data_IF_731111051325
#
_entry.id   IF_731111051325
#
_cell.length_a   1.000
_cell.length_b   1.000
_cell.length_c   1.000
_cell.angle_alpha   90.00
_cell.angle_beta   90.00
_cell.angle_gamma   90.00
#
_symmetry.space_group_name_H-M   'P 1'
#
loop_
_entity.id
_entity.type
_entity.pdbx_description
1 polymer ?
#
# COMPACT_ATOMS: atom_id res chain seq x y z
N UNK A 1 42.16 24.18 -52.37
CA UNK A 1 42.75 25.35 -51.71
C UNK A 1 42.35 25.07 -49.93
N UNK A 2 43.74 24.43 -49.20
CA UNK A 2 43.98 24.17 -47.96
C UNK A 2 44.40 25.55 -47.22
N UNK A 3 43.73 25.15 -45.86
CA UNK A 3 44.10 27.09 -44.99
C UNK A 3 43.77 26.16 -43.92
N UNK A 4 44.50 25.48 -42.82
CA UNK A 4 45.32 25.43 -41.26
C UNK A 4 43.60 26.08 -40.36
N UNK A 5 43.32 25.61 -39.86
CA UNK A 5 42.90 26.50 -38.36
C UNK A 5 43.71 26.42 -37.40
N UNK A 6 43.89 27.73 -36.73
CA UNK A 6 44.70 27.95 -35.83
C UNK A 6 45.07 27.26 -34.60
N UNK A 7 46.33 27.46 -34.12
CA UNK A 7 46.34 27.04 -32.67
C UNK A 7 45.97 28.03 -31.43
N UNK A 8 45.21 28.17 -30.37
CA UNK A 8 44.95 29.38 -29.51
C UNK A 8 45.88 28.43 -28.37
N UNK A 9 46.19 29.87 -27.61
CA UNK A 9 47.57 30.20 -26.63
C UNK A 9 46.46 29.59 -25.12
N UNK A 10 47.37 29.39 -24.34
CA UNK A 10 46.71 28.69 -22.88
C UNK A 10 46.33 29.83 -22.17
N UNK A 11 45.06 29.68 -21.59
CA UNK A 11 44.64 30.71 -20.48
C UNK A 11 45.12 31.15 -18.95
N UNK A 12 44.81 31.89 -18.88
CA UNK A 12 46.10 32.95 -17.60
C UNK A 12 45.11 32.21 -16.52
N UNK A 13 45.75 31.80 -15.31
CA UNK A 13 44.63 31.81 -14.10
C UNK A 13 45.04 32.92 -13.57
N UNK A 14 43.86 33.28 -12.87
CA UNK A 14 43.60 33.96 -11.88
C UNK A 14 44.26 33.79 -10.40
N UNK A 15 44.96 34.89 -10.39
CA UNK A 15 45.62 35.58 -8.86
C UNK A 15 45.09 36.73 -7.85
N UNK A 16 44.74 36.65 -7.15
CA UNK A 16 44.60 37.43 -6.14
C UNK A 16 45.31 38.66 -6.15
N UNK A 17 44.95 39.54 -5.64
CA UNK A 17 46.02 40.97 -5.60
C UNK A 17 47.10 40.87 -4.78
N UNK A 18 46.96 39.28 -3.85
CA UNK A 18 48.67 39.95 -2.87
C UNK A 18 49.88 38.42 -3.57
N UNK A 19 49.29 37.69 -4.41
CA UNK A 19 50.01 36.43 -5.04
C UNK A 19 49.84 35.05 -4.69
N UNK A 20 49.07 34.47 -3.85
CA UNK A 20 49.24 33.54 -3.09
C UNK A 20 48.22 32.41 -3.85
N UNK A 21 48.42 30.86 -4.05
CA UNK A 21 47.55 30.34 -5.08
C UNK A 21 46.43 29.66 -3.87
N UNK A 22 45.15 30.16 -3.90
CA UNK A 22 44.07 29.39 -3.56
C UNK A 22 44.11 27.81 -3.10
N UNK A 23 44.69 27.26 -1.73
CA UNK A 23 44.83 25.63 -1.59
C UNK A 23 43.27 25.09 -1.05
N UNK A 24 42.42 24.78 -2.02
CA UNK A 24 41.51 23.44 -2.06
C UNK A 24 41.82 22.22 -0.79
N UNK A 25 41.13 22.65 0.70
CA UNK A 25 40.98 21.16 1.36
C UNK A 25 39.95 20.76 1.49
N UNK A 26 39.65 19.64 1.21
CA UNK A 26 38.47 19.34 1.09
C UNK A 26 38.14 17.91 2.13
N UNK A 27 37.89 18.23 3.29
CA UNK A 27 37.35 17.03 3.94
C UNK A 27 36.27 16.68 3.73
N UNK A 28 36.25 15.29 3.28
CA UNK A 28 34.74 14.50 2.94
C UNK A 28 34.77 13.08 4.10
N UNK A 29 34.04 13.82 4.74
CA UNK A 29 33.54 12.69 5.96
C UNK A 29 31.52 12.78 6.69
N UNK A 30 30.76 12.78 6.19
CA UNK A 30 29.22 13.15 5.70
C UNK A 30 28.92 11.55 5.74
N UNK A 31 28.51 10.84 7.03
CA UNK A 31 27.62 9.89 7.19
C UNK A 31 26.00 10.70 7.14
N UNK A 32 25.26 10.12 6.20
CA UNK A 32 23.71 10.30 6.45
C UNK A 32 23.30 9.33 7.73
N UNK A 33 22.60 9.99 8.65
CA UNK A 33 21.72 8.70 9.67
C UNK A 33 20.34 9.30 8.85
N UNK A 34 19.66 7.99 8.75
CA UNK A 34 18.40 7.90 8.27
C UNK A 34 17.49 8.25 9.50
N UNK A 35 17.17 9.17 10.08
CA UNK A 35 16.11 9.42 11.28
C UNK A 35 14.88 8.92 10.77
N UNK A 36 14.49 7.68 10.85
CA UNK A 36 13.14 7.14 10.96
C UNK A 36 12.14 7.31 12.25
N UNK A 37 11.59 8.18 11.86
CA UNK A 37 10.58 9.07 12.18
C UNK A 37 9.90 7.64 13.09
N UNK A 38 9.76 7.13 14.34
CA UNK A 38 9.08 6.27 15.19
C UNK A 38 7.93 6.66 15.32
N UNK A 39 6.38 6.48 15.01
CA UNK A 39 5.69 6.98 15.53
C UNK A 39 5.31 6.08 16.70
N UNK A 40 5.42 7.28 17.97
CA UNK A 40 5.11 6.71 19.23
C UNK A 40 3.62 5.54 19.25
N UNK A 41 3.73 4.61 20.37
CA UNK A 41 2.60 3.89 20.46
C UNK A 41 1.14 5.02 20.31
N UNK A 42 0.13 4.62 19.83
CA UNK A 42 -1.54 5.26 19.71
C UNK A 42 -2.00 5.64 21.16
N UNK A 43 -2.64 6.36 21.54
CA UNK A 43 -3.31 7.09 22.68
C UNK A 43 -4.02 5.95 23.21
N UNK A 44 -4.63 5.15 22.14
CA UNK A 44 -5.89 3.94 22.72
C UNK A 44 -4.21 2.21 23.10
N UNK A 45 -3.24 2.34 22.72
CA UNK A 45 -2.74 1.80 22.87
C UNK A 45 -2.26 1.85 24.60
N UNK A 46 -1.79 3.22 24.69
CA UNK A 46 -1.00 3.58 25.48
C UNK A 46 -2.44 3.24 26.99
N UNK A 47 -3.25 3.45 26.30
CA UNK A 47 -4.58 3.31 27.41
C UNK A 47 -4.78 2.04 27.75
N UNK A 48 -4.46 0.95 27.04
CA UNK A 48 -4.41 -0.07 27.11
C UNK A 48 -3.67 -0.58 28.35
N UNK A 49 -2.46 -0.35 27.86
CA UNK A 49 -1.55 -0.79 28.95
C UNK A 49 -1.68 -0.14 30.76
N UNK A 50 -2.04 0.97 30.88
CA UNK A 50 -2.35 1.71 31.94
C UNK A 50 -3.92 1.10 32.51
N UNK A 51 -4.44 0.72 31.53
CA UNK A 51 -6.04 0.78 32.25
C UNK A 51 -6.45 0.03 33.28
N UNK A 52 -5.44 -1.19 33.57
CA UNK A 52 -5.59 -2.24 35.02
C UNK A 52 -5.12 -1.16 36.05
N UNK A 53 -4.56 -0.69 35.90
CA UNK A 53 -4.28 0.47 37.52
C UNK A 53 -5.33 1.22 37.60
N UNK A 54 -5.99 1.22 36.73
CA UNK A 54 -7.63 2.43 37.03
C UNK A 54 -8.44 1.16 37.12
N UNK A 55 -8.59 0.21 36.55
CA UNK A 55 -10.23 -0.90 36.79
C UNK A 55 -10.12 -1.21 38.08
N UNK A 56 -11.46 -1.63 38.78
CA UNK A 56 -11.64 -2.09 40.30
C UNK A 56 -11.19 -3.65 39.84
N UNK A 57 -11.51 -4.52 40.98
CA UNK A 57 -11.17 -5.91 40.46
C UNK A 57 -12.09 -6.69 39.88
N UNK A 58 -13.32 -5.90 39.45
CA UNK A 58 -14.57 -6.81 38.59
C UNK A 58 -14.12 -6.06 37.12
N UNK A 59 -12.49 -5.55 36.60
CA UNK A 59 -11.66 -5.73 35.51
C UNK A 59 -12.99 -4.41 34.94
N UNK A 60 -13.80 -3.49 35.46
CA UNK A 60 -14.47 -2.73 34.86
C UNK A 60 -14.02 -1.48 35.36
N UNK A 61 -14.07 -0.10 35.05
CA UNK A 61 -13.97 1.24 34.80
C UNK A 61 -14.87 2.17 35.41
N UNK A 62 -14.66 2.66 36.44
CA UNK A 62 -16.06 3.95 36.90
C UNK A 62 -15.58 4.98 36.10
N UNK A 63 -16.69 5.52 35.39
CA UNK A 63 -16.54 6.80 34.52
C UNK A 63 -16.22 8.05 35.64
N UNK A 64 -15.92 7.86 36.77
CA UNK A 64 -15.58 8.63 38.06
C UNK A 64 -14.03 8.74 37.67
N UNK A 65 -13.52 7.81 37.06
CA UNK A 65 -11.97 7.41 37.04
C UNK A 65 -11.06 7.31 35.94
N UNK A 66 -12.15 7.96 35.07
CA UNK A 66 -12.10 7.93 33.66
C UNK A 66 -11.03 9.19 33.66
N UNK A 67 -11.52 10.56 33.75
CA UNK A 67 -10.70 11.55 34.14
C UNK A 67 -9.54 11.18 34.67
N UNK A 68 -9.09 10.30 35.41
CA UNK A 68 -7.55 10.55 35.70
C UNK A 68 -6.81 9.92 34.64
N UNK A 69 -7.59 8.56 34.40
CA UNK A 69 -6.92 7.64 32.69
C UNK A 69 -6.40 9.22 31.68
N UNK A 70 -7.66 9.72 31.47
CA UNK A 70 -7.78 10.71 30.15
C UNK A 70 -6.28 11.42 30.60
N UNK A 71 -6.16 11.91 31.55
CA UNK A 71 -4.67 12.81 32.00
C UNK A 71 -3.63 12.15 32.24
N UNK A 72 -4.07 10.80 32.16
CA UNK A 72 -2.44 9.87 32.40
C UNK A 72 -2.05 9.38 31.06
N UNK A 73 -3.21 9.84 30.42
CA UNK A 73 -2.74 10.07 28.89
C UNK A 73 -2.18 11.19 27.89
N UNK A 74 -2.33 12.49 28.75
CA UNK A 74 -2.32 13.65 27.91
C UNK A 74 -3.50 14.09 27.19
N UNK A 75 -4.84 13.78 27.66
CA UNK A 75 -5.70 13.83 26.40
C UNK A 75 -6.79 15.13 27.37
N UNK A 76 -6.38 16.38 26.85
CA UNK A 76 -7.27 16.97 27.55
C UNK A 76 -8.67 17.55 27.11
N UNK A 77 -9.84 16.97 27.86
CA UNK A 77 -11.08 16.85 27.42
C UNK A 77 -12.25 17.60 27.91
N UNK A 78 -13.19 18.50 27.86
CA UNK A 78 -13.81 19.28 28.97
C UNK A 78 -14.93 17.44 29.08
N UNK A 79 -15.55 17.82 30.92
CA UNK A 79 -15.99 17.01 31.26
C UNK A 79 -17.64 16.28 30.87
N UNK A 80 -18.23 16.99 30.16
CA UNK A 80 -19.64 16.99 29.01
C UNK A 80 -18.96 16.28 27.97
N UNK A 81 -17.71 16.36 27.35
CA UNK A 81 -17.62 15.57 25.97
C UNK A 81 -17.32 13.73 26.19
N UNK A 82 -16.28 13.90 27.23
CA UNK A 82 -16.70 12.15 27.51
C UNK A 82 -17.84 11.74 28.38
N UNK A 83 -18.24 12.25 29.01
CA UNK A 83 -19.54 11.74 29.28
C UNK A 83 -20.68 11.76 28.46
N UNK A 84 -20.80 12.17 27.15
CA UNK A 84 -21.27 12.32 26.02
C UNK A 84 -21.04 10.95 25.05
N UNK A 85 -19.56 10.67 25.23
CA UNK A 85 -19.08 9.60 24.30
C UNK A 85 -19.48 8.38 25.31
N UNK A 86 -18.93 8.41 26.89
CA UNK A 86 -19.75 7.24 27.39
C UNK A 86 -21.25 6.70 27.27
N UNK A 87 -22.17 7.73 27.42
CA UNK A 87 -23.39 7.58 27.20
C UNK A 87 -23.53 7.42 25.59
N UNK A 88 -22.78 7.43 24.71
CA UNK A 88 -23.07 6.76 23.74
C UNK A 88 -22.49 5.18 23.47
N UNK A 89 -21.69 4.71 24.18
CA UNK A 89 -20.68 3.77 23.87
C UNK A 89 -21.60 2.50 24.94
N UNK A 90 -21.77 2.59 25.94
CA UNK A 90 -22.15 2.17 27.36
C UNK A 90 -23.34 2.65 27.81
N UNK A 91 -24.15 3.50 27.16
CA UNK A 91 -26.08 3.94 27.71
C UNK A 91 -25.84 5.12 28.42
N UNK A 92 -26.72 6.04 28.37
CA UNK A 92 -27.19 7.05 29.33
C UNK A 92 -26.76 7.19 30.94
N UNK A 93 -27.35 6.11 31.50
CA UNK A 93 -26.92 5.57 33.01
C UNK A 93 -25.98 4.64 33.35
N UNK A 94 -24.72 4.13 32.75
CA UNK A 94 -23.42 3.49 32.84
C UNK A 94 -22.72 4.11 33.92
N UNK A 95 -22.79 3.17 35.35
CA UNK A 95 -21.71 4.12 36.36
C UNK A 95 -20.42 3.30 36.26
N UNK A 96 -20.19 1.77 35.16
CA UNK A 96 -18.72 1.37 35.14
C UNK A 96 -18.94 1.29 33.03
N UNK A 97 -17.57 1.12 32.69
CA UNK A 97 -17.53 0.85 31.43
C UNK A 97 -16.20 -0.16 31.63
N UNK A 98 -16.36 -1.25 30.59
CA UNK A 98 -15.48 -2.55 30.03
C UNK A 98 -14.50 -1.87 29.57
N UNK A 99 -13.07 -2.48 29.37
CA UNK A 99 -11.87 -2.31 28.76
C UNK A 99 -12.33 -1.79 27.18
N UNK A 100 -12.81 -2.23 26.70
CA UNK A 100 -13.17 -2.73 24.77
C UNK A 100 -13.98 -1.01 24.91
N UNK A 101 -14.73 -0.57 26.01
CA UNK A 101 -15.50 0.74 25.84
C UNK A 101 -14.63 1.70 26.06
N UNK A 102 -13.91 1.70 27.37
CA UNK A 102 -12.62 3.07 27.24
C UNK A 102 -11.92 2.87 26.31
N UNK A 103 -11.34 1.71 25.68
CA UNK A 103 -10.68 2.07 24.50
C UNK A 103 -11.41 2.37 23.38
N UNK A 104 -12.72 2.70 23.08
CA UNK A 104 -13.19 2.81 21.98
C UNK A 104 -13.29 4.57 22.51
N UNK A 105 -13.94 5.08 23.70
CA UNK A 105 -14.34 6.67 23.92
C UNK A 105 -12.45 7.23 23.56
N UNK A 106 -11.73 6.54 24.50
CA UNK A 106 -10.25 7.34 24.18
C UNK A 106 -10.15 7.57 22.14
N UNK A 107 -10.27 6.23 21.88
CA UNK A 107 -9.85 6.00 20.49
C UNK A 107 -11.01 7.29 19.65
N UNK A 108 -11.81 7.60 19.96
CA UNK A 108 -13.23 8.93 19.33
C UNK A 108 -12.51 10.39 19.72
N UNK A 109 -11.72 9.93 21.13
CA UNK A 109 -11.22 11.22 21.67
C UNK A 109 -9.89 11.93 21.10
N UNK A 110 -9.42 10.91 20.58
CA UNK A 110 -7.91 11.23 19.81
C UNK A 110 -7.98 11.42 18.65
N UNK A 111 -9.48 10.70 18.09
CA UNK A 111 -9.37 10.60 16.47
C UNK A 111 -9.38 12.29 15.90
N UNK A 112 -9.23 12.59 15.16
CA UNK A 112 -8.60 13.90 13.99
C UNK A 112 -10.10 13.96 13.82
N UNK A 113 -10.94 15.19 14.29
CA UNK A 113 -12.59 15.20 13.99
C UNK A 113 -12.47 15.68 12.22
N UNK A 114 -11.69 15.69 11.69
CA UNK A 114 -11.68 15.75 10.24
C UNK A 114 -11.88 14.17 9.51
N UNK A 115 -11.85 13.19 10.60
CA UNK A 115 -11.71 11.56 9.65
C UNK A 115 -13.46 11.12 10.10
N UNK A 116 -14.19 11.26 11.45
CA UNK A 116 -15.04 10.81 11.95
C UNK A 116 -16.35 11.29 10.68
N UNK A 117 -16.46 12.40 10.09
CA UNK A 117 -17.33 12.62 8.82
C UNK A 117 -17.64 11.32 8.03
N UNK A 118 -16.37 10.60 7.72
CA UNK A 118 -16.20 9.82 6.08
C UNK A 118 -17.08 8.23 6.99
N UNK A 119 -17.73 7.90 8.08
CA UNK A 119 -17.57 6.49 8.42
C UNK A 119 -19.49 6.71 9.19
N UNK A 120 -20.20 6.93 8.85
CA UNK A 120 -21.74 6.83 9.38
C UNK A 120 -22.34 5.26 9.35
N UNK A 121 -22.45 3.97 10.26
CA UNK A 121 -23.10 3.12 10.12
C UNK A 121 -24.80 3.08 9.95
N UNK A 122 -25.01 2.27 8.55
CA UNK A 122 -26.55 2.14 7.90
C UNK A 122 -26.93 0.46 8.91
N UNK A 123 -28.34 1.26 9.27
CA UNK A 123 -29.05 0.05 9.97
C UNK A 123 -30.29 0.18 10.98
N UNK A 124 -30.86 1.01 10.54
CA UNK A 124 -32.64 0.62 11.28
C UNK A 124 -33.69 1.17 10.29
N UNK A 125 -34.88 0.11 9.89
CA UNK A 125 -35.55 0.53 8.97
C UNK A 125 -36.80 1.29 9.69
N UNK A 126 -37.13 2.22 8.85
CA UNK A 126 -39.28 2.54 9.26
C UNK A 126 -39.42 2.96 8.46
N UNK A 127 -40.74 1.98 8.12
CA UNK A 127 -41.96 2.46 6.64
C UNK A 127 -42.34 3.41 7.27
N UNK A 128 -42.62 4.22 5.84
CA UNK A 128 -43.93 4.47 5.06
C UNK A 128 -44.25 5.18 3.86
N UNK A 129 -45.54 5.39 3.50
CA UNK A 129 -45.90 4.92 1.91
C UNK A 129 -45.76 6.57 1.83
N UNK A 130 -45.65 6.75 0.10
CA UNK A 130 -46.70 7.78 -0.38
C UNK A 130 -45.80 8.10 -1.85
N UNK A 131 -46.76 7.55 -2.81
CA UNK A 131 -47.10 8.03 -4.39
C UNK A 131 -46.53 9.33 -4.85
N UNK A 132 -45.95 9.16 -5.99
CA UNK A 132 -45.95 10.42 -7.10
C UNK A 132 -45.14 10.64 -8.16
N UNK A 133 -45.26 10.71 -9.13
CA UNK A 133 -44.59 10.58 -10.42
C UNK A 133 -43.34 11.47 -11.28
N UNK A 134 -42.36 11.57 -11.62
CA UNK A 134 -41.75 12.28 -12.89
C UNK A 134 -40.59 12.24 -13.05
N UNK A 135 -40.03 11.61 -14.06
CA UNK A 135 -38.82 11.55 -14.89
C UNK A 135 -38.20 12.92 -15.76
N UNK A 136 -36.86 12.82 -15.93
CA UNK A 136 -35.87 11.79 -16.00
C UNK A 136 -34.45 12.44 -16.16
N UNK A 137 -33.55 11.37 -16.35
CA UNK A 137 -31.92 11.42 -16.89
C UNK A 137 -31.04 12.55 -16.95
N UNK A 138 -29.81 12.66 -16.38
CA UNK A 138 -28.56 11.58 -16.36
C UNK A 138 -27.28 11.55 -15.84
N UNK A 139 -26.62 10.97 -16.32
CA UNK A 139 -25.17 11.35 -15.80
C UNK A 139 -24.92 10.61 -14.16
N UNK A 140 -24.66 9.40 -13.77
CA UNK A 140 -24.20 8.91 -12.52
C UNK A 140 -23.69 7.41 -13.34
N UNK A 141 -23.06 7.36 -13.88
CA UNK A 141 -22.07 6.38 -14.60
C UNK A 141 -20.33 6.38 -14.13
N UNK A 142 -19.71 5.58 -13.43
CA UNK A 142 -18.66 5.08 -13.19
C UNK A 142 -18.28 4.46 -11.37
N UNK A 143 -18.90 3.91 -10.97
CA UNK A 143 -18.78 3.15 -10.05
C UNK A 143 -18.59 2.08 -9.76
N UNK A 144 -18.77 1.11 -11.05
CA UNK A 144 -19.71 0.05 -10.90
C UNK A 144 -18.29 -1.15 -11.03
N UNK A 145 -17.28 0.21 -11.89
CA UNK A 145 -16.01 -1.33 -12.74
C UNK A 145 -14.85 -1.86 -11.39
N UNK A 146 -14.92 -1.44 -10.24
CA UNK A 146 -13.96 -1.06 -9.05
C UNK A 146 -14.28 -2.87 -8.15
N UNK A 147 -15.57 -2.70 -8.19
CA UNK A 147 -15.75 -3.60 -7.20
C UNK A 147 -16.05 -5.54 -7.75
N UNK A 148 -16.45 -4.76 -9.31
CA UNK A 148 -16.13 -6.43 -9.97
C UNK A 148 -14.54 -7.02 -9.92
N UNK A 149 -13.72 -6.64 -9.96
CA UNK A 149 -12.26 -7.05 -10.42
C UNK A 149 -12.07 -7.10 -8.85
N UNK A 150 -12.06 -6.71 -7.57
CA UNK A 150 -12.08 -7.25 -6.23
C UNK A 150 -12.10 -8.47 -6.10
N UNK A 151 -13.09 -9.19 -6.77
CA UNK A 151 -13.82 -10.54 -6.71
C UNK A 151 -13.04 -11.71 -7.71
N UNK A 152 -12.27 -11.15 -8.83
CA UNK A 152 -11.58 -11.75 -9.63
C UNK A 152 -9.85 -12.32 -9.31
N UNK A 153 -9.44 -11.55 -8.74
CA UNK A 153 -7.71 -11.23 -8.23
C UNK A 153 -7.90 -12.25 -6.75
N UNK A 154 -8.81 -12.38 -6.19
CA UNK A 154 -8.60 -13.44 -5.31
C UNK A 154 -8.84 -14.79 -5.97
N UNK A 155 -9.09 -15.35 -6.99
CA UNK A 155 -9.34 -16.65 -7.19
C UNK A 155 -8.42 -16.99 -8.23
N UNK A 156 -7.29 -16.63 -8.27
CA UNK A 156 -5.86 -17.20 -8.92
C UNK A 156 -5.41 -18.04 -7.28
N UNK A 157 -5.92 -19.43 -6.64
CA UNK A 157 -5.58 -19.78 -5.83
C UNK A 157 -4.52 -20.55 -5.62
N UNK A 158 -3.41 -19.84 -4.64
CA UNK A 158 -1.87 -20.41 -4.58
C UNK A 158 -1.98 -21.74 -4.59
N UNK A 159 -2.91 -22.71 -4.95
CA UNK A 159 -3.16 -24.35 -4.58
C UNK A 159 -2.27 -24.92 -5.29
N UNK A 160 -1.57 -24.65 -6.46
CA UNK A 160 -1.20 -25.63 -8.01
C UNK A 160 0.48 -25.40 -7.79
N UNK A 161 0.68 -24.59 -7.37
CA UNK A 161 2.71 -24.52 -7.39
C UNK A 161 3.29 -25.68 -5.81
N UNK A 162 2.81 -25.65 -4.81
CA UNK A 162 3.14 -26.44 -3.99
C UNK A 162 2.75 -27.44 -3.73
N UNK A 163 1.34 -27.65 -4.61
CA UNK A 163 0.88 -29.01 -4.65
C UNK A 163 2.09 -30.39 -5.59
N UNK A 164 2.54 -29.46 -6.18
CA UNK A 164 3.77 -29.98 -7.09
C UNK A 164 5.24 -30.25 -6.89
N UNK A 165 5.58 -29.70 -5.17
CA UNK A 165 6.76 -29.96 -5.16
C UNK A 165 6.40 -31.62 -4.07
N UNK A 166 5.48 -31.72 -3.58
CA UNK A 166 5.20 -32.82 -2.96
C UNK A 166 5.68 -33.89 -3.68
N UNK A 167 5.35 -33.80 -4.96
CA UNK A 167 5.49 -35.52 -6.23
C UNK A 167 6.96 -35.42 -6.42
N UNK A 168 7.85 -34.73 -6.21
CA UNK A 168 9.11 -35.22 -7.03
C UNK A 168 10.30 -35.22 -6.35
N UNK A 169 9.99 -35.48 -4.90
CA UNK A 169 11.00 -35.44 -3.35
C UNK A 169 10.59 -37.45 -2.74
N UNK A 170 10.00 -38.07 -3.79
CA UNK A 170 8.80 -39.34 -3.72
C UNK A 170 9.78 -40.34 -3.02
N UNK A 171 10.92 -40.70 -3.07
CA UNK A 171 11.99 -41.42 -3.46
C UNK A 171 12.53 -42.16 -1.98
N UNK A 172 12.32 -41.29 -0.91
CA UNK A 172 13.12 -41.75 0.66
C UNK A 172 11.66 -42.07 1.52
N UNK A 173 10.85 -41.93 1.28
CA UNK A 173 9.54 -42.40 2.07
C UNK A 173 8.52 -43.37 1.60
N UNK A 174 8.46 -43.90 0.44
CA UNK A 174 7.65 -44.49 -0.01
C UNK A 174 8.56 -46.22 0.39
N UNK A 175 9.62 -46.25 0.47
CA UNK A 175 10.09 -47.56 0.46
C UNK A 175 10.51 -47.59 1.95
N UNK A 176 10.55 -46.65 2.70
CA UNK A 176 10.95 -46.91 4.05
C UNK A 176 12.92 -47.39 4.08
N UNK A 177 13.14 -47.35 2.57
CA UNK A 177 14.85 -48.31 2.73
C UNK A 177 15.66 -46.55 2.36
N UNK A 178 16.45 -46.53 3.04
CA UNK A 178 17.82 -45.49 2.54
C UNK A 178 17.80 -46.42 1.25
N UNK A 179 18.06 -46.18 0.46
CA UNK A 179 19.02 -46.57 -0.55
C UNK A 179 20.55 -47.30 -0.33
N UNK A 180 20.18 -48.19 0.46
CA UNK A 180 21.92 -48.68 1.20
C UNK A 180 22.29 -49.51 -0.50
N UNK A 181 23.63 -49.12 -1.12
CA UNK A 181 23.77 -49.53 -1.99
C UNK A 181 23.90 -50.97 -1.97
N UNK A 182 23.38 -51.52 -2.27
CA UNK A 182 22.91 -53.18 -2.44
C UNK A 182 24.74 -53.66 -3.21
N UNK A 183 25.54 -53.05 -3.91
CA UNK A 183 26.87 -53.84 -4.01
C UNK A 183 27.46 -53.74 -2.49
N UNK A 184 27.10 -52.72 -1.99
CA UNK A 184 28.15 -52.43 -0.68
C UNK A 184 27.36 -53.26 0.64
N UNK A 185 26.11 -53.71 0.86
CA UNK A 185 25.86 -54.32 1.10
C UNK A 185 26.12 -56.37 1.23
N UNK A 186 26.32 -56.57 -0.12
CA UNK A 186 26.60 -57.65 -0.89
C UNK A 186 27.62 -58.05 -0.34
N UNK A 187 28.83 -56.84 -0.26
CA UNK A 187 30.43 -56.61 -0.36
C UNK A 187 30.55 -56.92 1.45
N UNK A 188 29.81 -56.55 2.35
CA UNK A 188 29.49 -56.59 3.69
C UNK A 188 29.74 -57.68 4.32
N UNK A 189 28.28 -58.31 3.22
CA UNK A 189 27.66 -59.83 3.78
C UNK A 189 28.95 -60.84 3.37
N UNK A 190 29.76 -60.36 2.06
CA UNK A 190 31.21 -61.14 1.55
C UNK A 190 32.18 -61.19 2.67
N UNK A 191 32.58 -59.95 3.25
CA UNK A 191 33.37 -59.66 4.39
C UNK A 191 32.92 -60.74 5.96
N UNK A 192 32.26 -60.09 6.06
CA UNK A 192 31.18 -60.92 7.31
C UNK A 192 31.63 -62.62 7.27
N UNK A 193 31.45 -63.33 6.03
CA UNK A 193 31.44 -64.65 5.68
C UNK A 193 33.10 -64.90 5.67
N UNK A 194 33.83 -63.88 4.61
CA UNK A 194 35.50 -64.42 5.06
C UNK A 194 35.89 -64.17 6.46
N UNK A 195 35.67 -63.16 7.01
CA UNK A 195 36.05 -63.31 8.62
C UNK A 195 35.40 -64.49 9.64
N UNK A 196 34.03 -65.03 9.43
CA UNK A 196 33.93 -66.47 10.27
C UNK A 196 34.64 -67.45 9.23
N UNK A 197 34.94 -67.61 7.99
CA UNK A 197 36.27 -68.36 7.72
C UNK A 197 38.05 -68.28 8.56
N UNK A 198 38.19 -67.16 8.10
CA UNK A 198 39.39 -66.63 8.91
C UNK A 198 39.49 -67.01 10.92
N UNK A 199 38.18 -66.66 11.21
CA UNK A 199 38.37 -67.38 12.80
C UNK A 199 37.91 -68.87 12.90
N UNK A 200 37.47 -69.33 12.00
CA UNK A 200 37.29 -71.05 11.76
C UNK A 200 38.99 -71.44 11.64
N UNK A 201 39.97 -70.99 10.74
CA UNK A 201 40.70 -71.57 10.36
C UNK A 201 41.78 -71.27 10.92
N UNK A 202 41.60 -70.31 11.99
CA UNK A 202 42.65 -69.66 13.31
C UNK A 202 43.71 -68.45 12.75
N UNK A 203 42.72 -68.01 12.06
CA UNK A 203 43.96 -67.09 11.24
C UNK A 203 43.40 -65.15 11.39
N UNK A 204 43.74 -65.07 12.83
CA UNK A 204 43.11 -64.49 13.54
C UNK A 204 43.40 -62.94 13.11
N UNK A 205 44.34 -62.43 12.25
CA UNK A 205 44.94 -61.29 12.04
C UNK A 205 44.33 -61.16 10.73
N UNK A 206 43.65 -61.89 10.21
CA UNK A 206 42.94 -61.54 8.62
C UNK A 206 41.69 -61.27 9.30
N UNK A 207 40.79 -62.10 10.21
CA UNK A 207 40.03 -61.37 11.04
C UNK A 207 39.85 -60.31 11.36
N UNK A 208 40.62 -59.97 12.05
CA UNK A 208 41.01 -58.58 13.10
C UNK A 208 40.70 -57.35 11.70
N UNK A 209 41.33 -57.62 10.41
CA UNK A 209 41.16 -56.86 9.22
C UNK A 209 40.14 -56.37 8.64
N UNK A 210 39.61 -57.69 8.57
CA UNK A 210 37.92 -58.05 7.88
C UNK A 210 37.20 -56.96 8.42
N UNK A 211 37.27 -57.68 9.99
CA UNK A 211 36.37 -56.66 11.29
C UNK A 211 36.93 -55.23 10.94
N UNK A 212 37.94 -54.67 10.84
CA UNK A 212 38.15 -53.02 11.08
C UNK A 212 37.56 -52.63 9.57
N UNK A 213 37.74 -53.44 8.35
CA UNK A 213 37.06 -53.14 7.55
C UNK A 213 35.21 -52.88 7.26
N UNK A 214 34.68 -53.71 7.79
CA UNK A 214 33.11 -53.73 8.29
C UNK A 214 32.77 -52.94 8.98
N UNK A 215 33.83 -52.55 9.81
CA UNK A 215 33.72 -51.07 10.79
C UNK A 215 33.80 -49.85 9.75
N UNK A 216 34.47 -49.86 9.14
CA UNK A 216 35.41 -48.39 8.08
C UNK A 216 33.50 -48.46 7.21
N UNK A 217 33.18 -49.69 6.76
CA UNK A 217 32.35 -49.64 5.76
C UNK A 217 30.68 -49.07 6.17
N UNK A 218 30.55 -49.91 7.65
CA UNK A 218 29.70 -48.96 8.37
C UNK A 218 29.29 -47.83 8.44
N UNK A 219 30.41 -46.96 9.50
CA UNK A 219 30.44 -45.99 9.18
C UNK A 219 30.25 -45.03 8.24
N UNK A 220 31.21 -45.09 6.97
CA UNK A 220 30.88 -44.73 5.57
C UNK A 220 29.57 -44.57 4.99
N UNK A 221 28.91 -46.19 5.43
CA UNK A 221 27.42 -45.91 4.74
C UNK A 221 26.78 -44.93 5.81
N UNK A 222 26.59 -44.91 7.27
CA UNK A 222 26.05 -43.90 8.03
C UNK A 222 26.40 -42.66 7.31
N UNK A 223 27.64 -42.07 7.49
CA UNK A 223 27.94 -40.68 6.53
C UNK A 223 26.97 -40.46 5.47
N UNK A 224 27.45 -41.54 4.48
CA UNK A 224 26.65 -41.40 3.10
C UNK A 224 25.28 -41.16 3.36
N UNK A 225 24.65 -42.01 4.27
CA UNK A 225 23.01 -41.67 4.83
C UNK A 225 22.53 -40.16 4.59
N UNK A 226 23.55 -39.85 6.14
CA UNK A 226 23.64 -38.46 6.47
C UNK A 226 23.88 -37.30 5.27
N UNK A 227 24.40 -37.47 5.04
CA UNK A 227 24.86 -36.28 3.89
C UNK A 227 23.46 -36.41 2.56
N UNK A 228 23.02 -37.67 2.03
CA UNK A 228 21.65 -37.87 1.10
C UNK A 228 20.61 -36.95 1.76
N UNK A 229 20.22 -37.52 2.93
CA UNK A 229 19.33 -36.97 3.83
C UNK A 229 19.42 -34.97 3.72
N UNK A 230 20.43 -34.59 4.48
CA UNK A 230 21.08 -33.10 4.58
C UNK A 230 20.61 -32.18 2.93
N UNK A 231 21.33 -33.21 2.14
CA UNK A 231 21.04 -32.59 0.62
C UNK A 231 19.73 -32.58 -0.02
N UNK A 232 18.71 -33.75 0.66
CA UNK A 232 17.53 -33.43 0.11
C UNK A 232 16.51 -32.19 0.77
N UNK A 233 17.63 -32.39 1.83
CA UNK A 233 16.56 -31.14 3.17
C UNK A 233 16.78 -29.61 2.51
N UNK A 234 18.21 -29.36 2.13
CA UNK A 234 18.41 -28.41 1.33
C UNK A 234 17.58 -27.93 -0.13
N UNK A 235 17.34 -29.13 -0.57
CA UNK A 235 16.97 -28.92 -2.24
C UNK A 235 15.51 -28.60 -1.61
N UNK A 236 14.78 -29.37 -0.93
CA UNK A 236 13.30 -28.96 -0.28
C UNK A 236 13.46 -27.30 -0.15
N UNK A 237 14.08 -27.08 0.40
CA UNK A 237 14.14 -25.50 1.30
C UNK A 237 14.02 -25.04 -0.50
N UNK A 238 15.29 -24.87 -1.07
CA UNK A 238 15.75 -24.16 -2.79
C UNK A 238 14.44 -24.16 -3.53
N UNK A 239 13.71 -25.57 -3.48
CA UNK A 239 11.97 -25.32 -3.93
C UNK A 239 10.97 -24.63 -3.79
N UNK A 240 11.03 -24.81 -2.10
CA UNK A 240 9.81 -23.93 -1.44
C UNK A 240 10.74 -22.49 -1.82
N UNK A 241 11.65 -21.82 -1.58
CA UNK A 241 11.88 -20.57 -1.96
C UNK A 241 11.92 -20.34 -3.46
N UNK A 242 11.73 -20.98 -4.57
CA UNK A 242 11.43 -20.33 -5.75
C UNK A 242 10.47 -20.69 -6.04
N UNK A 243 9.64 -22.05 -5.49
CA UNK A 243 8.12 -21.06 -5.65
C UNK A 243 7.69 -19.63 -5.31
N UNK A 244 8.26 -19.87 -3.82
CA UNK A 244 7.56 -18.23 -3.17
C UNK A 244 8.36 -17.11 -4.36
N UNK A 245 9.40 -17.26 -4.43
CA UNK A 245 10.35 -16.20 -5.43
C UNK A 245 8.99 -16.13 -6.83
N UNK A 246 8.96 -17.28 -7.64
CA UNK A 246 8.01 -17.26 -8.50
C UNK A 246 6.08 -16.33 -8.52
N UNK A 247 6.32 -16.99 -7.22
CA UNK A 247 4.82 -16.38 -6.96
C UNK A 247 4.86 -14.99 -6.75
N UNK A 248 5.83 -14.71 -5.87
CA UNK A 248 6.00 -13.30 -5.49
C UNK A 248 6.68 -12.46 -7.30
N UNK A 249 6.96 -12.52 -7.77
CA UNK A 249 7.17 -12.22 -9.43
C UNK A 249 5.54 -11.74 -9.74
N UNK A 250 5.13 -13.01 -10.11
CA UNK A 250 3.38 -12.78 -10.76
C UNK A 250 2.46 -12.03 -9.67
N UNK A 251 2.68 -12.10 -8.21
CA UNK A 251 2.17 -10.90 -7.40
C UNK A 251 2.34 -9.54 -7.89
N UNK A 252 3.33 -9.03 -7.69
CA UNK A 252 4.05 -7.82 -8.25
C UNK A 252 3.67 -7.84 -9.73
N UNK A 253 3.84 -8.61 -10.51
CA UNK A 253 3.32 -8.01 -12.22
C UNK A 253 1.51 -7.57 -12.07
N UNK A 254 0.99 -8.72 -11.40
CA UNK A 254 -0.56 -7.91 -11.25
C UNK A 254 -1.10 -6.76 -10.62
N UNK A 255 -0.09 -6.20 -9.32
CA UNK A 255 -0.01 -5.33 -8.74
C UNK A 255 -0.08 -3.97 -10.17
N UNK A 256 1.71 -4.66 -10.24
CA UNK A 256 1.85 -3.19 -11.14
C UNK A 256 1.21 -2.77 -12.50
N UNK A 257 0.18 -3.97 -12.96
CA UNK A 257 -0.97 -3.62 -13.70
C UNK A 257 -1.98 -3.36 -12.95
N UNK A 258 -2.18 -3.06 -12.44
CA UNK A 258 -3.45 -2.46 -11.44
C UNK A 258 -3.12 -1.42 -10.96
N UNK A 259 -1.88 -1.38 -10.61
CA UNK A 259 -1.43 0.28 -10.55
C UNK A 259 -1.67 1.12 -11.84
N UNK A 260 -0.87 0.26 -12.91
CA UNK A 260 -0.90 0.91 -14.21
C UNK A 260 -2.58 1.57 -14.89
N UNK A 261 -3.63 0.58 -14.56
CA UNK A 261 -5.18 0.61 -15.06
C UNK A 261 -5.37 1.86 -14.24
N UNK A 262 -5.23 2.00 -12.75
CA UNK A 262 -5.77 3.02 -11.64
C UNK A 262 -5.05 4.29 -12.09
N UNK A 263 -3.90 4.43 -12.92
CA UNK A 263 -3.32 5.82 -13.04
C UNK A 263 -3.67 6.20 -14.69
N UNK A 264 -3.74 4.84 -15.27
CA UNK A 264 -4.53 5.54 -16.85
C UNK A 264 -6.19 5.56 -16.76
N UNK A 265 -6.83 5.35 -15.69
CA UNK A 265 -8.25 6.00 -15.28
C UNK A 265 -8.07 6.86 -14.58
N UNK A 266 -7.05 7.76 -13.91
CA UNK A 266 -6.88 8.87 -13.41
C UNK A 266 -6.54 9.79 -14.90
N UNK A 267 -5.92 9.30 -15.34
CA UNK A 267 -5.52 10.60 -16.37
C UNK A 267 -6.49 10.57 -17.25
N UNK A 268 -7.35 9.63 -17.71
CA UNK A 268 -8.45 9.74 -18.33
C UNK A 268 -9.74 10.90 -17.77
N UNK A 269 -10.02 10.39 -16.43
CA UNK A 269 -10.67 11.26 -15.99
C UNK A 269 -10.44 12.79 -15.74
N UNK A 270 -8.97 12.99 -15.60
CA UNK A 270 -8.68 14.34 -15.73
C UNK A 270 -8.94 14.94 -16.78
N UNK A 271 -8.76 14.32 -18.19
CA UNK A 271 -9.00 14.63 -19.75
C UNK A 271 -10.24 15.61 -19.48
N UNK A 272 -11.36 14.54 -19.12
CA UNK A 272 -12.54 14.44 -19.50
C UNK A 272 -13.39 15.39 -18.41
N UNK A 273 -12.77 16.18 -17.08
CA UNK A 273 -12.64 17.03 -16.34
C UNK A 273 -12.53 17.90 -17.20
N UNK A 274 -11.00 18.10 -18.10
CA UNK A 274 -10.48 19.38 -18.34
C UNK A 274 -11.25 19.91 -19.81
N UNK A 275 -12.04 18.65 -20.65
CA UNK A 275 -12.53 18.85 -21.80
C UNK A 275 -13.72 19.49 -21.57
N UNK A 276 -14.71 19.32 -20.35
CA UNK A 276 -15.92 19.51 -19.83
C UNK A 276 -16.05 20.74 -19.04
N UNK A 277 -14.17 21.35 -18.56
CA UNK A 277 -14.26 22.76 -18.46
C UNK A 277 -13.96 24.09 -18.87
N UNK A 278 -13.32 23.31 -20.06
CA UNK A 278 -12.64 24.36 -21.25
C UNK A 278 -14.25 24.36 -22.31
N UNK A 279 -15.01 23.84 -22.47
CA UNK A 279 -16.65 23.73 -22.86
C UNK A 279 -17.48 24.51 -22.10
N UNK A 280 -17.23 24.34 -20.91
CA UNK A 280 -18.62 25.26 -20.20
C UNK A 280 -17.89 26.59 -19.92
N UNK A 281 -16.42 27.00 -19.73
CA UNK A 281 -16.03 28.03 -19.94
C UNK A 281 -16.07 29.12 -21.00
N UNK A 282 -16.22 27.72 -22.31
CA UNK A 282 -16.66 28.52 -24.04
C UNK A 282 -17.93 29.05 -24.17
N UNK A 283 -19.24 28.17 -23.38
CA UNK A 283 -20.28 28.43 -23.61
C UNK A 283 -20.52 29.42 -22.79
N UNK A 284 -19.95 29.71 -21.22
CA UNK A 284 -20.57 30.85 -20.48
C UNK A 284 -19.81 32.26 -21.09
N UNK A 285 -18.83 32.01 -21.43
CA UNK A 285 -18.33 33.33 -22.21
C UNK A 285 -19.32 34.01 -23.66
N UNK A 286 -19.44 32.51 -24.20
CA UNK A 286 -20.27 33.50 -25.44
C UNK A 286 -21.91 33.47 -24.96
N UNK A 287 -22.37 33.09 -23.69
CA UNK A 287 -23.77 33.73 -23.15
C UNK A 287 -23.54 35.36 -22.60
N UNK A 288 -22.19 34.97 -22.11
CA UNK A 288 -21.61 37.01 -21.86
C UNK A 288 -21.86 38.06 -22.41
N UNK A 289 -20.82 37.02 -23.67
CA UNK A 289 -20.85 38.11 -25.08
C UNK A 289 -22.22 38.42 -25.53
N UNK A 290 -23.35 37.45 -26.09
CA UNK A 290 -24.64 37.88 -26.00
C UNK A 290 -25.34 38.79 -25.61
N UNK A 291 -25.05 39.18 -24.13
CA UNK A 291 -25.87 40.14 -23.20
C UNK A 291 -24.85 41.46 -23.05
N UNK A 292 -23.76 41.49 -24.08
CA UNK A 292 -22.92 42.60 -23.73
C UNK A 292 -23.97 44.12 -24.81
N UNK A 293 -24.20 44.89 -23.23
CA UNK A 293 -24.48 46.13 -23.38
C UNK A 293 -23.89 46.85 -24.77
N UNK A 294 -25.56 46.84 -25.63
CA UNK A 294 -25.51 47.73 -27.42
C UNK A 294 -25.39 49.28 -26.65
N UNK A 295 -26.29 49.68 -26.09
CA UNK A 295 -26.77 50.97 -25.55
C UNK A 295 -26.21 50.91 -24.08
N UNK A 296 -26.00 52.71 -23.98
CA UNK A 296 -26.10 53.86 -22.52
C UNK A 296 -26.93 53.83 -22.44
N UNK A 297 -27.46 53.94 -21.12
CA UNK A 297 -28.90 54.67 -20.48
C UNK A 297 -28.34 55.58 -20.56
N UNK A 298 -29.12 56.59 -21.09
CA UNK A 298 -28.84 57.83 -21.33
C UNK A 298 -28.78 58.40 -19.94
N UNK A 299 -27.67 59.45 -19.66
CA UNK A 299 -28.01 60.41 -18.18
C UNK A 299 -28.84 61.30 -18.75
N UNK A 300 -29.32 61.73 -17.72
CA UNK A 300 -29.79 63.29 -17.45
C UNK A 300 -29.71 64.38 -18.39
N UNK A 301 -28.15 64.47 -18.34
CA UNK A 301 -27.81 65.51 -18.44
C UNK A 301 -27.76 65.67 -20.70
N UNK A 302 -27.53 64.08 -21.16
CA UNK A 302 -27.48 64.15 -22.43
C UNK A 302 -28.90 64.16 -22.92
N UNK A 303 -29.87 63.86 -21.64
CA UNK A 303 -31.17 63.94 -22.58
C UNK A 303 -31.48 65.63 -22.37
N UNK A 304 -30.65 66.23 -21.61
CA UNK A 304 -31.13 67.93 -21.92
C UNK A 304 -30.68 68.30 -23.12
N UNK A 305 -29.27 67.90 -23.03
CA UNK A 305 -28.44 68.55 -24.20
C UNK A 305 -29.08 67.87 -25.52
N UNK A 306 -30.15 67.04 -25.74
CA UNK A 306 -30.82 66.52 -26.57
C UNK A 306 -32.12 67.58 -26.52
N UNK A 307 -32.90 67.77 -25.58
CA UNK A 307 -34.12 68.88 -26.03
C UNK A 307 -33.40 70.11 -25.91
N UNK A 308 -31.98 70.76 -25.69
CA UNK A 308 -31.65 72.09 -25.85
C UNK A 308 -31.39 72.23 -27.14
N UNK A 309 -31.11 70.64 -28.06
CA UNK A 309 -30.62 71.18 -29.39
C UNK A 309 -32.00 70.99 -30.06
N UNK A 310 -33.27 69.88 -29.67
CA UNK A 310 -34.12 70.69 -30.40
C UNK A 310 -35.47 71.60 -30.08
N UNK A 311 -34.88 72.37 -29.40
CA UNK A 311 -35.85 73.90 -28.98
C UNK A 311 -34.53 74.56 -29.98
N UNK A 312 -33.54 74.85 -29.86
CA UNK A 312 -32.25 75.23 -31.75
C UNK A 312 -32.53 75.01 -32.69
N UNK A 313 -32.80 73.61 -33.32
CA UNK A 313 -33.46 73.26 -34.15
C UNK A 313 -34.82 73.99 -35.29
N UNK A 314 -35.80 74.24 -33.76
CA UNK A 314 -37.03 75.13 -33.83
C UNK A 314 -37.21 75.91 -34.30
N UNK A 315 -35.82 77.16 -33.76
CA UNK A 315 -35.69 78.09 -33.63
C UNK A 315 -34.41 78.29 -34.60
N UNK A 316 -34.43 77.68 -35.52
CA UNK A 316 -33.50 77.62 -37.12
C UNK A 316 -32.27 78.33 -36.22
N UNK A 317 -31.27 78.12 -35.50
CA UNK A 317 -30.07 78.47 -35.47
C UNK A 317 -29.06 76.93 -35.17
N UNK A 318 -29.07 76.99 -36.25
CA UNK A 318 -28.02 75.12 -36.91
C UNK A 318 -26.51 74.89 -36.55
N UNK A 319 -26.51 76.25 -36.51
CA UNK A 319 -24.71 76.52 -35.94
C UNK A 319 -24.51 76.17 -34.56
N UNK A 320 -25.76 77.06 -33.90
CA UNK A 320 -25.81 76.34 -32.45
C UNK A 320 -25.99 74.81 -31.89
N UNK A 321 -27.18 74.19 -33.01
CA UNK A 321 -27.54 72.85 -32.46
C UNK A 321 -26.97 71.95 -32.85
N UNK A 322 -25.93 72.11 -34.01
CA UNK A 322 -24.79 71.23 -34.39
C UNK A 322 -23.66 71.15 -33.23
N UNK A 323 -23.24 72.47 -32.61
CA UNK A 323 -22.12 72.34 -31.61
C UNK A 323 -23.14 71.24 -29.99
N UNK A 324 -24.38 71.67 -29.61
CA UNK A 324 -25.14 70.79 -28.73
C UNK A 324 -25.04 69.47 -29.34
N UNK A 325 -25.43 69.22 -30.35
CA UNK A 325 -25.57 67.71 -31.23
C UNK A 325 -23.69 67.00 -31.06
N UNK A 326 -22.95 67.94 -31.05
CA UNK A 326 -21.52 67.08 -31.13
C UNK A 326 -21.41 66.68 -29.31
N UNK A 327 -21.39 67.92 -28.43
CA UNK A 327 -21.43 67.82 -26.92
C UNK A 327 -22.75 66.37 -26.68
N UNK A 328 -23.67 66.38 -27.34
CA UNK A 328 -24.08 65.16 -26.83
C UNK A 328 -23.93 64.05 -27.13
N UNK A 329 -23.65 63.99 -28.23
CA UNK A 329 -23.14 62.78 -29.23
C UNK A 329 -21.85 61.83 -28.06
N UNK A 330 -20.82 63.36 -27.68
CA UNK A 330 -19.45 63.01 -27.24
C UNK A 330 -20.31 62.37 -25.87
N UNK A 331 -21.37 63.03 -25.06
CA UNK A 331 -21.30 62.30 -23.70
C UNK A 331 -21.87 61.27 -23.54
N UNK A 332 -22.60 61.14 -24.66
CA UNK A 332 -23.35 59.61 -24.91
C UNK A 332 -22.12 58.42 -25.22
N UNK A 333 -21.08 58.66 -26.03
CA UNK A 333 -19.83 57.84 -25.78
C UNK A 333 -19.19 57.70 -24.96
N UNK A 334 -18.91 58.99 -23.67
CA UNK A 334 -18.52 58.55 -22.50
C UNK A 334 -19.26 57.50 -21.94
N UNK A 335 -20.71 58.03 -21.76
CA UNK A 335 -21.41 56.58 -21.27
C UNK A 335 -21.56 55.50 -21.64
N UNK A 336 -21.44 55.57 -22.87
CA UNK A 336 -21.67 54.10 -23.26
C UNK A 336 -20.33 53.55 -23.43
N UNK A 337 -19.30 53.78 -23.34
CA UNK A 337 -17.62 53.77 -22.65
C UNK A 337 -17.88 52.92 -20.97
N UNK A 338 -18.22 53.76 -20.18
CA UNK A 338 -18.82 53.35 -18.81
C UNK A 338 -19.10 52.46 -18.52
N UNK A 339 -20.83 52.38 -19.30
CA UNK A 339 -21.41 51.44 -19.31
C UNK A 339 -20.94 50.03 -20.02
N UNK A 340 -20.09 49.82 -21.06
CA UNK A 340 -19.30 48.83 -21.33
C UNK A 340 -18.24 48.11 -20.26
N UNK A 341 -17.28 49.17 -19.90
CA UNK A 341 -16.63 49.00 -19.19
C UNK A 341 -16.72 48.05 -18.27
N UNK A 342 -17.97 48.95 -17.15
CA UNK A 342 -18.30 48.10 -16.03
C UNK A 342 -18.92 47.03 -16.19
N UNK A 343 -19.69 46.85 -17.20
CA UNK A 343 -20.12 45.19 -17.92
C UNK A 343 -18.97 44.40 -17.62
N UNK A 344 -17.85 45.09 -18.66
CA UNK A 344 -16.55 44.09 -19.16
C UNK A 344 -15.88 43.52 -17.68
N UNK A 345 -16.08 44.32 -16.37
CA UNK A 345 -15.19 44.11 -15.20
C UNK A 345 -16.07 43.31 -14.45
N UNK A 346 -17.48 43.46 -14.33
CA UNK A 346 -18.66 42.37 -14.01
C UNK A 346 -18.09 41.25 -14.70
N UNK A 347 -18.08 41.09 -16.13
CA UNK A 347 -18.00 39.99 -16.72
C UNK A 347 -16.88 38.93 -16.71
N UNK A 348 -15.34 40.04 -16.28
CA UNK A 348 -14.55 39.26 -15.63
C UNK A 348 -14.23 38.14 -14.17
N UNK A 349 -15.43 39.38 -13.73
CA UNK A 349 -15.51 39.00 -12.37
C UNK A 349 -16.49 37.60 -11.89
N UNK A 350 -17.16 36.86 -12.78
CA UNK A 350 -17.98 36.12 -13.27
C UNK A 350 -17.39 35.25 -13.62
N UNK A 351 -16.37 35.37 -14.59
CA UNK A 351 -15.63 34.11 -15.28
C UNK A 351 -14.41 33.88 -14.50
N UNK A 352 -13.79 34.72 -13.78
CA UNK A 352 -12.73 34.65 -12.26
C UNK A 352 -13.54 33.37 -11.55
N UNK A 353 -14.62 33.97 -11.51
CA UNK A 353 -15.55 32.78 -9.95
C UNK A 353 -16.12 31.41 -11.02
N UNK A 354 -16.21 31.52 -12.24
CA UNK A 354 -16.45 30.07 -12.69
C UNK A 354 -14.90 29.19 -12.58
N UNK A 355 -13.87 30.03 -13.11
CA UNK A 355 -12.31 29.33 -13.00
C UNK A 355 -12.16 28.95 -11.70
N UNK A 356 -11.94 30.10 -10.99
CA UNK A 356 -11.96 29.06 -9.36
C UNK A 356 -12.64 28.06 -9.12
N UNK A 357 -13.92 28.19 -9.30
CA UNK A 357 -14.92 26.60 -9.09
C UNK A 357 -14.22 25.45 -9.67
N UNK A 358 -13.75 25.65 -11.29
CA UNK A 358 -13.26 24.67 -11.81
C UNK A 358 -11.97 23.71 -11.38
N UNK A 359 -11.03 25.35 -10.55
CA UNK A 359 -9.85 24.76 -10.11
C UNK A 359 -9.91 24.07 -8.70
N UNK A 360 -11.20 24.46 -7.98
CA UNK A 360 -11.43 23.76 -6.78
C UNK A 360 -11.77 22.02 -7.27
N UNK A 361 -12.50 22.13 -7.94
CA UNK A 361 -13.07 20.86 -8.64
C UNK A 361 -11.90 19.72 -9.04
N UNK A 362 -10.77 20.39 -9.93
CA UNK A 362 -9.81 19.77 -10.36
C UNK A 362 -8.75 19.16 -9.10
N UNK A 363 -8.83 20.37 -8.34
CA UNK A 363 -7.44 19.80 -7.10
C UNK A 363 -7.99 18.66 -6.73
N UNK A 364 -9.41 18.97 -6.28
CA UNK A 364 -10.07 17.61 -5.51
C UNK A 364 -9.69 16.90 -6.34
N UNK A 365 -10.02 16.69 -7.19
CA UNK A 365 -10.11 15.09 -8.29
C UNK A 365 -8.26 15.04 -8.43
N UNK A 366 -7.36 15.63 -8.43
CA UNK A 366 -6.07 15.00 -8.04
C UNK A 366 -5.74 14.71 -6.40
N UNK A 367 -6.27 14.96 -5.27
CA UNK A 367 -6.01 14.97 -4.24
C UNK A 367 -6.67 13.39 -3.66
N UNK A 368 -7.74 13.60 -4.38
CA UNK A 368 -8.80 12.26 -4.60
C UNK A 368 -8.22 10.65 -5.19
N UNK A 369 -6.92 11.45 -6.43
CA UNK A 369 -6.66 10.59 -7.16
C UNK A 369 -5.28 9.84 -6.09
N UNK A 370 -4.32 10.69 -5.67
CA UNK A 370 -3.24 10.53 -4.89
C UNK A 370 -3.59 9.93 -3.52
N UNK A 371 -4.98 10.09 -2.74
CA UNK A 371 -5.47 9.33 -1.67
C UNK A 371 -5.49 8.26 -2.51
N UNK A 372 -6.75 7.84 -3.33
CA UNK A 372 -6.62 6.00 -4.04
C UNK A 372 -5.46 5.41 -4.15
N UNK A 373 -4.16 6.31 -5.01
CA UNK A 373 -3.05 5.77 -4.58
C UNK A 373 -2.11 4.97 -3.58
N UNK A 374 -2.35 6.11 -3.00
CA UNK A 374 -1.61 5.59 -1.64
C UNK A 374 -2.01 4.55 -0.68
N UNK A 375 -3.53 4.31 -0.62
CA UNK A 375 -4.52 3.04 -0.98
C UNK A 375 -4.05 2.04 -0.83
N UNK A 376 -4.00 2.14 -2.34
CA UNK A 376 -3.62 1.08 -3.19
C UNK A 376 -1.85 0.10 -2.63
N UNK A 377 -1.21 1.52 -2.41
CA UNK A 377 -0.08 1.00 -2.08
C UNK A 377 0.27 0.42 -0.74
N UNK A 378 -0.48 1.26 0.14
CA UNK A 378 -0.83 0.57 1.46
C UNK A 378 -1.41 -1.07 1.75
N UNK A 379 -2.33 -1.29 1.16
CA UNK A 379 -3.01 -2.68 0.60
C UNK A 379 -1.47 -3.30 -0.16
N UNK A 380 -1.05 -3.13 -1.17
CA UNK A 380 0.02 -4.08 -1.83
C UNK A 380 1.05 -4.26 -0.68
N UNK A 381 1.26 -3.46 0.19
CA UNK A 381 2.37 -3.61 1.29
C UNK A 381 1.98 -4.35 2.09
N UNK A 382 0.44 -4.49 2.71
CA UNK A 382 0.04 -5.20 3.98
C UNK A 382 -0.01 -6.62 3.23
N UNK A 383 -0.19 -6.60 1.91
CA UNK A 383 -0.49 -7.93 1.45
C UNK A 383 0.65 -8.85 0.90
N UNK A 384 1.87 -8.06 0.58
CA UNK A 384 3.58 -8.60 0.70
C UNK A 384 3.46 -9.08 1.92
N UNK A 385 3.28 -8.46 3.06
CA UNK A 385 3.90 -8.33 4.55
C UNK A 385 2.99 -9.86 4.90
N UNK A 386 1.70 -10.05 4.61
CA UNK A 386 1.52 -11.22 5.12
C UNK A 386 1.82 -12.33 4.26
N UNK A 387 2.17 -12.41 2.91
CA UNK A 387 2.56 -13.40 2.23
C UNK A 387 4.04 -14.11 2.55
N UNK A 388 4.65 -12.95 3.01
CA UNK A 388 6.47 -13.18 3.52
C UNK A 388 5.85 -13.75 4.66
N UNK A 389 5.22 -13.57 5.93
CA UNK A 389 5.32 -14.19 7.13
C UNK A 389 4.32 -15.64 6.84
N UNK A 390 3.44 -15.74 5.60
CA UNK A 390 3.21 -17.22 5.79
C UNK A 390 4.35 -18.35 4.92
N UNK A 391 5.00 -17.40 4.30
CA UNK A 391 6.37 -18.18 4.21
C UNK A 391 7.35 -18.67 4.85
N UNK A 392 7.59 -17.29 5.55
CA UNK A 392 8.14 -17.79 6.93
C UNK A 392 8.31 -18.94 7.87
N UNK A 393 6.82 -18.85 8.26
CA UNK A 393 6.24 -19.90 8.83
C UNK A 393 6.38 -21.36 8.19
N UNK A 394 6.25 -21.60 6.95
CA UNK A 394 6.52 -22.91 6.21
C UNK A 394 7.67 -23.04 5.71
N UNK A 395 8.92 -22.06 5.74
CA UNK A 395 10.20 -22.14 6.12
C UNK A 395 10.37 -22.77 7.60
N UNK A 396 9.84 -22.40 8.39
CA UNK A 396 10.14 -23.11 9.91
C UNK A 396 9.61 -24.22 10.34
N UNK A 397 8.30 -24.25 9.92
CA UNK A 397 8.02 -25.76 9.96
C UNK A 397 8.28 -26.57 9.20
N UNK A 398 8.98 -26.74 7.83
CA UNK A 398 9.62 -27.45 7.08
C UNK A 398 10.98 -27.92 8.01
N UNK A 399 11.56 -27.05 8.23
CA UNK A 399 12.84 -27.13 9.51
C UNK A 399 12.60 -27.91 10.30
N UNK A 400 11.40 -27.42 11.10
CA UNK A 400 11.69 -27.92 12.20
C UNK A 400 10.77 -29.56 11.64
N UNK A 401 10.49 -30.11 10.96
CA UNK A 401 10.52 -31.08 10.17
C UNK A 401 11.86 -31.90 10.10
N UNK A 402 12.50 -30.92 9.24
CA UNK A 402 13.75 -32.00 8.96
C UNK A 402 14.74 -32.26 10.18
N UNK A 403 14.56 -31.11 11.29
CA UNK A 403 15.23 -31.75 12.75
C UNK A 403 14.43 -33.03 13.51
N UNK A 404 13.61 -33.05 13.31
CA UNK A 404 13.08 -34.30 13.53
C UNK A 404 13.33 -35.26 13.11
N UNK A 405 13.40 -35.43 11.65
CA UNK A 405 13.62 -36.70 10.60
C UNK A 405 14.87 -36.92 10.76
N UNK A 406 16.11 -36.06 11.07
CA UNK A 406 17.31 -36.15 11.26
C UNK A 406 17.61 -36.90 12.72
N UNK A 407 16.76 -36.24 13.78
CA UNK A 407 16.75 -36.92 15.06
C UNK A 407 16.16 -38.32 14.56
N UNK A 408 15.28 -38.58 13.65
CA UNK A 408 14.51 -40.15 13.65
C UNK A 408 15.71 -40.82 13.02
N UNK A 409 16.25 -40.60 11.86
CA UNK A 409 17.93 -41.04 11.21
C UNK A 409 19.02 -41.28 12.11
N UNK A 410 19.61 -40.85 13.11
CA UNK A 410 19.85 -40.94 14.49
C UNK A 410 19.97 -41.72 15.40
N UNK A 411 18.51 -42.17 15.64
CA UNK A 411 17.84 -42.65 16.12
C UNK A 411 18.10 -44.30 15.92
N UNK A 412 17.53 -44.36 14.61
CA UNK A 412 17.59 -45.56 13.51
C UNK A 412 19.01 -45.85 13.76
N UNK A 413 20.08 -45.56 13.06
CA UNK A 413 21.33 -45.37 12.87
C UNK A 413 21.98 -46.28 14.58
N UNK A 414 21.74 -45.23 15.60
CA UNK A 414 21.83 -46.03 17.25
C UNK A 414 21.76 -47.13 17.24
N UNK A 415 19.71 -47.53 17.33
CA UNK A 415 19.39 -48.46 17.38
C UNK A 415 20.13 -49.70 16.66
N UNK A 416 19.98 -49.32 15.21
CA UNK A 416 21.04 -50.75 14.41
C UNK A 416 22.74 -50.86 15.06
N UNK A 417 22.94 -50.25 15.45
CA UNK A 417 24.25 -49.87 15.91
C UNK A 417 24.07 -51.38 17.74
N UNK A 418 23.07 -51.18 18.37
CA UNK A 418 22.81 -51.69 19.90
C UNK A 418 22.37 -53.15 19.75
N UNK A 419 20.88 -53.29 18.73
CA UNK A 419 20.57 -53.84 18.76
C UNK A 419 21.04 -55.72 18.02
N UNK A 420 21.33 -54.93 16.51
CA UNK A 420 21.24 -56.36 15.77
C UNK A 420 20.35 -56.66 14.84
N UNK A 421 19.75 -56.15 14.95
CA UNK A 421 18.25 -56.34 14.41
C UNK A 421 17.45 -55.05 13.96
N UNK A 422 17.19 -55.03 12.97
CA UNK A 422 16.75 -53.36 12.69
C UNK A 422 15.40 -53.64 12.46
N UNK A 423 14.83 -52.79 13.74
CA UNK A 423 14.04 -52.33 13.88
C UNK A 423 13.06 -51.58 12.88
N UNK A 424 11.95 -51.48 11.58
CA UNK A 424 11.82 -50.83 10.91
C UNK A 424 10.87 -49.87 11.30
N UNK A 425 11.28 -48.58 10.73
CA UNK A 425 10.90 -47.44 11.02
C UNK A 425 9.36 -47.16 11.72
N UNK A 426 9.02 -46.93 12.63
CA UNK A 426 8.04 -47.38 12.99
C UNK A 426 6.09 -46.37 12.20
N UNK A 427 6.56 -45.41 11.48
CA UNK A 427 6.20 -44.85 10.79
C UNK A 427 6.46 -44.25 9.26
N UNK A 428 7.12 -44.87 8.49
CA UNK A 428 7.63 -43.36 6.90
C UNK A 428 6.45 -42.87 6.53
N UNK A 429 5.39 -42.65 7.02
CA UNK A 429 4.31 -42.01 6.30
C UNK A 429 3.74 -40.99 6.85
N UNK A 430 4.09 -40.74 8.46
CA UNK A 430 3.74 -39.64 9.35
C UNK A 430 4.60 -38.31 8.84
N UNK A 431 5.90 -38.50 8.32
CA UNK A 431 6.62 -37.66 7.86
C UNK A 431 5.56 -36.47 6.49
N UNK A 432 5.46 -37.59 5.64
CA UNK A 432 4.83 -37.16 4.57
C UNK A 432 3.25 -37.04 4.65
N UNK A 433 2.74 -36.88 5.69
CA UNK A 433 1.17 -36.40 5.88
C UNK A 433 1.65 -35.41 6.69
N UNK A 434 2.32 -34.69 7.46
CA UNK A 434 2.78 -33.35 7.81
C UNK A 434 2.95 -32.51 6.46
N UNK A 435 4.54 -33.11 6.08
CA UNK A 435 4.30 -32.63 4.84
C UNK A 435 3.13 -31.93 3.58
N UNK A 436 2.39 -32.82 3.33
CA UNK A 436 1.71 -32.87 3.04
C UNK A 436 0.45 -31.40 3.47
N UNK A 437 0.02 -31.95 4.81
CA UNK A 437 -0.35 -31.08 5.67
C UNK A 437 0.11 -29.41 5.60
N UNK A 438 1.82 -29.50 5.99
CA UNK A 438 2.01 -27.85 5.70
C UNK A 438 1.80 -27.13 4.18
N UNK A 439 1.91 -27.64 3.20
CA UNK A 439 1.98 -27.61 1.84
C UNK A 439 0.29 -27.49 1.51
N UNK A 440 -0.35 -28.04 2.09
CA UNK A 440 -1.80 -27.58 1.80
C UNK A 440 -2.41 -26.30 3.03
N UNK A 441 -1.76 -25.98 3.85
CA UNK A 441 -2.22 -24.92 4.62
C UNK A 441 -1.73 -23.39 4.31
N UNK A 442 -0.59 -23.81 3.09
CA UNK A 442 0.19 -22.42 2.83
C UNK A 442 -1.11 -21.85 1.29
N UNK A 443 -1.99 -22.59 1.37
CA UNK A 443 -3.22 -22.23 0.48
C UNK A 443 -4.00 -21.17 1.49
#
# INVERSE_FOLDING_TARGET
>A
MESNPGTLPPVAGATDANGDPLTTERVASGRSASTSIRRGPRASERAGAIYTDFAKDDGRLDVSSLEALLTALDISCAPDTYKRLVASVAGPSAGSITKDQTLAVVGMLTADPNQVLAGGPSGLSRVDSASGPGTPSGAGGGGASFAALEREASTSSPAKPFRRLITKNRAYLETGSLHVDEAVVAYMAKLEEHRRRCEAEGRYQEAKVATKRLADLRTAQVEKLRQELAANQTRELEEVQGVYEEETAKFHHIWDGRMRDYAANLAKATEDLRASHTSQLAAFVEELQKKRPTRARPSRDYLLQREMQDKLAKSQQYSRATKVKTMADELYQAELETTVAAWEAESKLKIAKLQAKQQTEFEALLQRGTKGRDELELKRVAETERRTLRFRNIVSELEQLHKVEMAHLENFLDGQVLAGKATPLRDPGAFRRKREQLFSLAI
#
